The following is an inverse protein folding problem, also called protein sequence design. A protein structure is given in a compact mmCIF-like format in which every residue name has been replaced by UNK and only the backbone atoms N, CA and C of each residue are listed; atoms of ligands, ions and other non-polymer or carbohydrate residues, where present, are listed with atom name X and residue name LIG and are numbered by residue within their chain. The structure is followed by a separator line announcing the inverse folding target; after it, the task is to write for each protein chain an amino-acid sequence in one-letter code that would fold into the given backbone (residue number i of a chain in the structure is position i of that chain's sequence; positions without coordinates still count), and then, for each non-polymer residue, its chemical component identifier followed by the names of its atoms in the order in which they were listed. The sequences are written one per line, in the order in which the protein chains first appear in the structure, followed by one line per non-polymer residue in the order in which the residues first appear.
data_IF_428790456735
#
_entry.id   IF_428790456735
#
_cell.length_a   1.000
_cell.length_b   1.000
_cell.length_c   1.000
_cell.angle_alpha   90.00
_cell.angle_beta   90.00
_cell.angle_gamma   90.00
#
_symmetry.space_group_name_H-M   'P 1'
#
loop_
_entity.id
_entity.type
_entity.pdbx_description
1 polymer ?
#
# COMPACT_ATOMS: atom_id res chain seq x y z
N UNK A 1 3.51 -26.54 -0.51
CA UNK A 1 3.93 -26.01 0.12
C UNK A 1 2.57 -25.72 1.27
N UNK A 2 2.31 -26.51 2.12
CA UNK A 2 0.78 -27.00 2.81
C UNK A 2 1.32 -25.18 3.29
N UNK A 3 0.05 -24.61 3.33
CA UNK A 3 -0.49 -23.37 4.03
C UNK A 3 -0.07 -23.91 5.56
N UNK A 4 0.06 -23.42 6.53
CA UNK A 4 -0.15 -24.12 8.03
C UNK A 4 -0.94 -22.66 8.30
N UNK A 5 -2.39 -22.74 8.60
CA UNK A 5 -3.22 -22.32 8.96
C UNK A 5 -3.51 -22.36 10.55
N UNK A 6 -2.78 -22.90 11.61
CA UNK A 6 -2.57 -22.43 12.80
C UNK A 6 -2.13 -21.46 13.08
N UNK A 7 -1.01 -20.88 12.49
CA UNK A 7 -0.30 -19.85 12.51
C UNK A 7 -0.70 -18.33 12.92
N UNK A 8 -2.13 -18.22 12.22
CA UNK A 8 -2.46 -17.06 11.64
C UNK A 8 -3.60 -16.91 13.20
N UNK A 9 -3.75 -15.71 13.97
CA UNK A 9 -5.12 -15.87 14.30
C UNK A 9 -6.20 -14.72 13.15
N UNK A 10 -7.51 -15.69 13.29
CA UNK A 10 -8.23 -15.13 12.56
C UNK A 10 -8.72 -13.65 12.97
N UNK A 11 -8.56 -13.39 14.49
CA UNK A 11 -9.30 -11.95 14.72
C UNK A 11 -8.05 -10.78 14.59
N UNK A 12 -6.67 -11.32 14.26
CA UNK A 12 -5.54 -10.39 14.06
C UNK A 12 -6.24 -9.82 11.98
N UNK A 13 -6.63 -10.99 11.66
CA UNK A 13 -6.43 -11.44 10.25
C UNK A 13 -7.87 -9.88 9.55
N UNK A 14 -8.61 -10.33 10.94
CA UNK A 14 -10.50 -9.85 10.39
C UNK A 14 -9.86 -8.37 10.67
N UNK A 15 -9.46 -7.88 11.64
CA UNK A 15 -9.42 -6.72 12.12
C UNK A 15 -8.43 -5.98 11.12
N UNK A 16 -7.11 -7.00 10.44
CA UNK A 16 -6.49 -5.76 9.28
C UNK A 16 -7.43 -5.73 7.77
N UNK A 17 -7.92 -7.03 7.81
CA UNK A 17 -8.78 -6.80 6.88
C UNK A 17 -9.77 -5.77 6.41
N UNK A 18 -10.86 -5.28 8.15
CA UNK A 18 -11.44 -4.42 8.29
C UNK A 18 -10.79 -2.62 8.28
N UNK A 19 -9.85 -2.93 8.46
CA UNK A 19 -8.62 -1.42 8.93
C UNK A 19 -8.51 -1.47 6.90
N UNK A 20 -7.76 -2.62 6.82
CA UNK A 20 -7.55 -2.08 5.70
C UNK A 20 -8.30 -1.44 4.38
N UNK A 21 -9.62 -2.30 4.26
CA UNK A 21 -10.61 -1.65 3.45
C UNK A 21 -11.52 0.09 4.23
N UNK A 22 -11.32 0.25 5.04
CA UNK A 22 -11.40 1.51 5.76
C UNK A 22 -10.55 2.34 5.22
N UNK A 23 -9.12 2.11 5.65
CA UNK A 23 -8.12 3.02 4.84
C UNK A 23 -7.59 3.27 3.47
N UNK A 24 -8.52 2.03 2.55
CA UNK A 24 -8.17 2.30 0.69
C UNK A 24 -8.81 3.66 0.21
N UNK A 25 -9.84 3.76 1.50
CA UNK A 25 -10.54 5.30 1.03
C UNK A 25 -10.16 6.52 1.49
N UNK A 26 -9.00 6.89 1.53
CA UNK A 26 -8.37 7.79 2.18
C UNK A 26 -7.56 8.26 1.03
N UNK A 27 -7.37 7.31 -0.04
CA UNK A 27 -6.63 7.98 -1.12
C UNK A 27 -7.66 8.73 -2.18
N UNK A 28 -8.46 7.95 -2.58
CA UNK A 28 -9.74 9.00 -3.30
C UNK A 28 -9.87 10.21 -2.47
N UNK A 29 -10.43 10.16 -1.15
CA UNK A 29 -10.52 11.41 -0.33
C UNK A 29 -9.63 12.49 -0.53
N UNK A 30 -8.30 11.77 -0.25
CA UNK A 30 -7.60 12.69 -0.29
C UNK A 30 -7.50 13.44 -2.00
N UNK A 31 -7.69 12.61 -2.76
CA UNK A 31 -7.74 13.21 -4.65
C UNK A 31 -8.88 14.63 -4.50
N UNK A 32 -10.01 14.12 -3.82
CA UNK A 32 -11.17 14.93 -3.69
C UNK A 32 -10.74 16.21 -2.91
N UNK A 33 -10.20 16.42 -1.88
CA UNK A 33 -9.77 17.26 -1.55
C UNK A 33 -9.10 18.37 -1.54
N UNK A 34 -7.81 17.79 -2.60
CA UNK A 34 -7.04 18.32 -3.59
C UNK A 34 -7.41 19.13 -4.09
N UNK A 35 -8.58 18.29 -4.92
CA UNK A 35 -9.55 18.95 -6.74
C UNK A 35 -10.30 20.11 -5.70
N UNK A 36 -10.75 20.14 -4.27
CA UNK A 36 -11.43 21.40 -3.54
C UNK A 36 -10.89 22.53 -3.19
N UNK A 37 -9.31 22.50 -3.24
CA UNK A 37 -8.84 23.16 -2.55
C UNK A 37 -7.92 24.18 -3.74
N UNK A 38 -7.75 23.30 -5.19
CA UNK A 38 -7.06 23.51 -6.50
C UNK A 38 -8.40 24.70 -7.23
N UNK A 39 -8.01 25.81 -7.85
CA UNK A 39 -8.90 26.68 -8.83
C UNK A 39 -9.67 25.37 -9.85
N UNK A 40 -11.00 26.40 -9.96
CA UNK A 40 -12.14 25.48 -10.17
C UNK A 40 -11.77 24.98 -11.62
N UNK A 41 -10.27 25.68 -12.71
CA UNK A 41 -10.09 25.31 -13.28
C UNK A 41 -9.39 23.95 -13.51
N UNK A 42 -8.76 23.86 -12.28
CA UNK A 42 -7.43 22.32 -12.03
C UNK A 42 -7.93 21.37 -11.32
N UNK A 43 -9.19 21.25 -10.91
CA UNK A 43 -9.92 20.24 -10.13
C UNK A 43 -10.10 19.27 -10.68
N UNK A 44 -10.00 19.12 -12.35
CA UNK A 44 -10.09 17.37 -12.75
C UNK A 44 -9.15 16.97 -12.84
N UNK A 45 -8.13 17.50 -13.21
CA UNK A 45 -6.28 17.35 -13.20
C UNK A 45 -5.80 16.84 -12.02
N UNK A 46 -6.86 17.03 -10.65
CA UNK A 46 -6.51 16.70 -9.27
C UNK A 46 -6.69 15.56 -9.20
N UNK A 47 -7.79 15.03 -9.80
CA UNK A 47 -8.73 13.96 -9.45
C UNK A 47 -8.09 12.82 -10.37
N UNK A 48 -7.60 12.75 -11.85
CA UNK A 48 -7.03 12.11 -12.44
C UNK A 48 -5.64 11.94 -12.11
N UNK A 49 -5.00 12.81 -11.47
CA UNK A 49 -3.68 12.85 -10.87
C UNK A 49 -3.55 11.76 -9.38
N UNK A 50 -4.62 11.80 -8.73
CA UNK A 50 -4.55 11.31 -7.51
C UNK A 50 -5.21 9.23 -8.22
N UNK A 51 -5.84 9.12 -8.78
CA UNK A 51 -6.16 7.70 -9.60
C UNK A 51 -5.01 7.39 -10.22
N UNK A 52 -3.82 8.54 -11.16
CA UNK A 52 -2.69 7.62 -11.45
C UNK A 52 -1.54 7.51 -10.23
N UNK A 53 -1.73 7.60 -9.48
CA UNK A 53 -0.51 7.59 -8.54
C UNK A 53 -1.28 6.26 -7.62
N UNK A 54 -2.23 5.80 -7.36
CA UNK A 54 -2.65 5.13 -7.13
C UNK A 54 -2.50 3.90 -7.93
N UNK A 55 -2.71 3.78 -9.12
CA UNK A 55 -1.83 2.59 -10.11
C UNK A 55 -0.35 2.75 -10.25
N UNK A 56 0.38 3.30 -10.05
CA UNK A 56 1.75 3.72 -10.41
C UNK A 56 2.47 3.20 -8.91
N UNK A 57 1.72 3.17 -7.99
CA UNK A 57 2.42 2.83 -6.69
C UNK A 57 1.71 1.55 -6.38
N UNK A 58 0.58 0.87 -6.78
CA UNK A 58 0.30 -0.62 -6.68
C UNK A 58 1.47 -1.12 -7.81
N UNK A 59 1.79 -0.86 -8.80
CA UNK A 59 2.72 -1.51 -9.68
C UNK A 59 4.33 -1.49 -8.74
N UNK A 60 4.51 -0.30 -8.74
CA UNK A 60 5.64 0.16 -8.42
C UNK A 60 5.58 -0.81 -6.94
N UNK A 61 5.14 -0.79 -5.80
CA UNK A 61 5.05 -1.70 -4.96
C UNK A 61 5.22 -3.17 -4.91
N UNK A 62 4.45 -3.84 -5.71
CA UNK A 62 4.73 -4.73 -6.16
C UNK A 62 5.63 -5.54 -6.90
N UNK A 63 6.19 -4.64 -7.51
CA UNK A 63 7.17 -4.87 -8.11
C UNK A 63 8.94 -4.94 -7.39
N UNK A 64 8.85 -3.71 -7.21
CA UNK A 64 10.12 -4.16 -6.11
C UNK A 64 9.99 -3.46 -4.43
N UNK A 65 8.50 -2.54 -4.52
CA UNK A 65 8.24 -1.26 -3.39
C UNK A 65 8.33 -2.23 -1.35
N UNK A 66 7.40 -3.72 -1.67
CA UNK A 66 7.57 -4.53 -0.72
C UNK A 66 8.84 -5.00 -0.43
N UNK A 67 9.67 -5.30 -1.47
CA UNK A 67 10.59 -6.46 -0.82
C UNK A 67 11.92 -5.31 -0.63
N UNK A 68 11.92 -4.06 -1.41
CA UNK A 68 12.96 -2.66 -0.79
C UNK A 68 12.81 -1.93 0.81
N UNK A 69 11.59 -2.45 1.39
CA UNK A 69 10.85 -1.85 2.66
C UNK A 69 10.95 -2.71 3.53
N UNK A 70 10.54 -3.79 3.16
CA UNK A 70 10.18 -5.23 4.50
C UNK A 70 11.08 -5.99 4.10
N UNK A 71 12.14 -6.33 3.30
CA UNK A 71 13.06 -7.87 3.19
C UNK A 71 14.14 -7.17 4.35
N UNK A 72 14.88 -8.31 4.27
CA UNK A 72 15.89 -8.83 5.30
C UNK A 72 17.17 -8.29 4.67
N UNK A 73 17.53 -6.74 5.00
CA UNK A 73 18.59 -6.39 4.28
C UNK A 73 19.78 -5.66 5.10
N UNK A 74 19.80 -4.08 5.13
CA UNK A 74 21.07 -3.34 5.87
C UNK A 74 19.63 -2.27 6.49
N UNK A 75 20.53 -1.72 7.76
CA UNK A 75 19.23 -1.20 8.53
C UNK A 75 19.07 0.17 8.32
N UNK A 76 18.94 0.52 6.19
CA UNK A 76 18.42 1.31 5.53
C UNK A 76 17.75 0.83 4.77
N UNK A 77 17.51 0.11 3.92
CA UNK A 77 17.18 -0.88 2.78
C UNK A 77 17.07 -2.29 2.65
N UNK A 78 15.97 -2.72 2.87
CA UNK A 78 15.58 -4.20 2.42
C UNK A 78 16.92 -4.95 0.80
N UNK A 79 16.50 -6.04 1.18
CA UNK A 79 16.88 -6.69 -0.28
C UNK A 79 15.90 -7.10 -1.47
N UNK A 80 16.05 -7.51 -2.89
CA UNK A 80 15.48 -7.69 -3.30
C UNK A 80 15.16 -9.21 -3.61
N UNK A 81 14.98 -9.85 -2.60
CA UNK A 81 14.76 -11.51 -2.23
C UNK A 81 13.00 -11.27 -2.17
N UNK A 82 12.26 -10.84 -2.62
CA UNK A 82 10.57 -10.56 -2.32
C UNK A 82 10.34 -9.66 -3.73
N UNK A 83 11.11 -9.44 -3.98
CA UNK A 83 10.45 -8.98 -5.41
C UNK A 83 9.25 -9.77 -6.36
N UNK A 84 8.61 -9.01 -6.96
CA UNK A 84 7.34 -9.77 -7.30
C UNK A 84 6.60 -10.63 -6.34
N UNK A 85 6.34 -10.35 -5.18
CA UNK A 85 6.13 -10.69 -3.88
C UNK A 85 6.59 -12.50 -3.97
N UNK A 86 7.61 -13.06 -4.87
CA UNK A 86 8.23 -14.17 -4.57
C UNK A 86 8.51 -14.91 -3.38
N UNK A 87 8.17 -15.34 -2.87
CA UNK A 87 8.41 -16.38 -1.95
C UNK A 87 7.54 -15.97 -0.46
N UNK A 88 7.47 -14.69 -0.55
CA UNK A 88 6.56 -13.88 0.55
C UNK A 88 4.98 -13.80 1.31
N UNK A 89 4.36 -14.27 0.08
CA UNK A 89 2.72 -14.75 0.03
C UNK A 89 2.24 -15.20 1.58
N UNK A 90 2.70 -16.53 1.82
CA UNK A 90 2.13 -17.28 2.79
C UNK A 90 3.44 -17.13 4.37
N UNK A 91 4.36 -16.33 4.24
CA UNK A 91 5.11 -15.78 4.91
C UNK A 91 4.38 -15.30 6.58
N UNK A 92 5.07 -15.77 7.51
CA UNK A 92 4.20 -15.27 9.09
C UNK A 92 5.04 -13.84 9.17
N UNK A 93 3.90 -13.03 9.16
CA UNK A 93 5.09 -11.80 9.65
C UNK A 93 3.83 -11.10 11.03
N UNK A 94 4.24 -11.85 12.04
CA UNK A 94 3.98 -12.42 13.47
C UNK A 94 2.55 -12.97 13.63
N UNK A 95 1.58 -13.26 13.90
CA UNK A 95 0.25 -13.57 13.49
C UNK A 95 -0.47 -13.48 12.64
N UNK A 96 -0.03 -12.59 11.11
CA UNK A 96 -1.17 -12.11 9.84
C UNK A 96 0.37 -12.93 8.66
N UNK A 97 -0.44 -13.04 7.44
CA UNK A 97 0.09 -13.51 6.75
C UNK A 97 0.93 -12.21 5.68
N UNK A 98 2.20 -12.18 5.67
CA UNK A 98 2.64 -11.28 4.63
C UNK A 98 1.95 -10.52 3.45
N UNK A 99 1.22 -11.37 2.93
CA UNK A 99 0.65 -10.98 1.82
C UNK A 99 -0.63 -9.50 2.29
N UNK A 100 -1.21 -10.05 3.59
CA UNK A 100 -2.04 -9.21 4.43
C UNK A 100 -1.66 -8.01 4.55
N UNK A 101 -0.43 -7.90 5.53
CA UNK A 101 0.84 -6.90 5.82
C UNK A 101 0.98 -5.96 4.77
N UNK A 102 1.54 -6.75 3.83
CA UNK A 102 1.95 -6.22 2.15
C UNK A 102 0.70 -4.64 1.62
N UNK A 103 -0.84 -5.72 1.74
CA UNK A 103 -1.39 -5.09 1.24
C UNK A 103 -1.96 -3.64 2.02
N UNK A 104 -1.73 -3.60 3.45
CA UNK A 104 -1.98 -2.58 4.53
C UNK A 104 -0.61 -1.66 4.52
N UNK A 105 0.45 -1.99 3.98
CA UNK A 105 1.22 -1.12 4.25
C UNK A 105 1.35 -0.11 2.92
N UNK A 106 0.87 -1.03 1.38
CA UNK A 106 1.00 -0.08 0.87
C UNK A 106 -0.12 1.12 -0.03
N UNK A 107 -1.29 0.75 1.60
CA UNK A 107 -2.38 2.35 1.17
C UNK A 107 -1.51 3.09 1.84
N UNK A 108 -0.40 3.17 2.73
CA UNK A 108 0.18 4.27 3.47
C UNK A 108 1.24 4.98 2.27
N UNK A 109 1.96 4.07 1.42
CA UNK A 109 2.84 4.14 0.66
C UNK A 109 1.90 5.00 -0.55
N UNK A 110 0.53 4.67 -1.19
CA UNK A 110 0.01 5.58 -1.92
C UNK A 110 -0.36 6.79 -1.80
N UNK A 111 -1.12 6.38 -0.56
CA UNK A 111 -1.72 7.82 0.84
C UNK A 111 -0.61 8.93 0.37
N UNK A 112 0.87 8.94 0.60
CA UNK A 112 2.29 9.80 1.12
C UNK A 112 2.41 9.97 -0.38
N UNK A 113 2.54 9.39 -1.74
CA UNK A 113 2.49 9.52 -2.65
C UNK A 113 0.92 10.81 -3.25
N UNK A 114 0.21 10.63 -2.96
CA UNK A 114 -0.61 11.34 -3.41
C UNK A 114 -1.06 12.59 -2.85
N UNK A 115 -0.96 12.78 -1.31
CA UNK A 115 -0.20 13.60 -0.70
C UNK A 115 0.57 14.50 -1.25
N UNK A 116 1.78 13.88 -1.76
CA UNK A 116 2.90 14.51 -2.33
C UNK A 116 2.95 15.09 -3.51
N UNK A 117 2.02 14.85 -4.45
CA UNK A 117 1.17 14.99 -6.14
C UNK A 117 0.08 16.49 -5.68
N UNK A 118 -0.48 15.88 -4.81
CA UNK A 118 -1.62 16.88 -4.38
C UNK A 118 -1.26 18.41 -3.76
N UNK A 119 -0.26 18.38 -3.23
CA UNK A 119 0.97 19.46 -3.13
C UNK A 119 1.17 20.40 -4.03
N UNK A 120 1.88 19.73 -5.44
CA UNK A 120 2.70 20.09 -6.17
C UNK A 120 1.35 20.86 -7.46
N UNK A 121 0.38 19.91 -7.80
CA UNK A 121 -0.66 20.38 -8.64
C UNK A 121 -1.51 21.39 -8.21
#
# INVERSE_FOLDING_TARGET
MAVDWEQFDKTDILFIIFCSTICWQIVPAVGLAYAGYSTRRNAMSAIYTSLLVLIVCTIQWYLIGYSIAYSDGNGLFGDLSHAFHIGAIWEPMGTIPTLLFSQFQLIFCATVAAISIGGSV
#
